data_IF_965485063783
#
_entry.id   IF_965485063783
#
_cell.length_a   1.000
_cell.length_b   1.000
_cell.length_c   1.000
_cell.angle_alpha   90.00
_cell.angle_beta   90.00
_cell.angle_gamma   90.00
#
_symmetry.space_group_name_H-M   'P 1'
#
loop_
_entity.id
_entity.type
_entity.pdbx_description
1 polymer ?
#
# COMPACT_ATOMS: atom_id res chain seq x y z
N UNK A 1 10.36 7.07 13.12
CA UNK A 1 9.12 5.89 13.73
C UNK A 1 7.88 5.81 12.45
N UNK A 2 7.34 5.30 12.55
CA UNK A 2 5.99 5.19 11.69
C UNK A 2 4.92 5.25 11.79
N UNK A 3 3.79 5.62 11.66
CA UNK A 3 2.64 6.21 12.28
C UNK A 3 2.07 4.80 10.83
N UNK A 4 0.93 4.03 11.51
CA UNK A 4 0.24 2.98 10.38
C UNK A 4 -1.08 3.22 10.36
N UNK A 5 -1.85 3.55 9.46
CA UNK A 5 -3.26 3.99 9.30
C UNK A 5 -4.33 2.49 8.25
N UNK A 6 -5.01 2.24 8.50
CA UNK A 6 -5.51 1.83 7.31
C UNK A 6 -6.72 2.84 6.96
N UNK A 7 -7.07 2.38 5.53
CA UNK A 7 -7.92 3.11 4.62
C UNK A 7 -8.48 2.03 3.92
N UNK A 8 -9.98 2.80 3.14
CA UNK A 8 -10.33 2.13 2.21
C UNK A 8 -10.92 2.99 1.00
N UNK A 9 -11.19 2.15 0.07
CA UNK A 9 -10.84 3.36 -1.10
C UNK A 9 -12.14 3.66 -1.22
N UNK A 10 -12.87 2.94 -1.41
CA UNK A 10 -14.85 3.68 -1.20
C UNK A 10 -15.85 2.64 -0.32
N UNK A 11 -16.67 3.68 -0.06
CA UNK A 11 -18.06 3.23 0.72
C UNK A 11 -17.76 2.45 2.51
N UNK A 12 -16.19 2.17 2.45
CA UNK A 12 -15.94 2.19 3.89
C UNK A 12 -15.44 2.64 4.56
N UNK A 13 -15.37 2.95 5.96
CA UNK A 13 -14.57 4.07 6.58
C UNK A 13 -13.26 3.61 7.33
N UNK A 14 -12.28 3.99 7.34
CA UNK A 14 -11.78 5.65 7.20
C UNK A 14 -11.73 5.37 5.33
N UNK A 15 -11.72 6.52 4.63
CA UNK A 15 -11.21 6.68 3.36
C UNK A 15 -10.06 7.09 3.76
N UNK A 16 -9.12 7.15 2.51
CA UNK A 16 -8.47 7.82 2.61
C UNK A 16 -7.84 9.17 2.61
N UNK A 17 -8.63 9.87 2.12
CA UNK A 17 -9.03 10.87 2.54
C UNK A 17 -9.06 11.72 4.20
N UNK A 18 -10.03 10.76 4.79
CA UNK A 18 -10.14 10.63 6.32
C UNK A 18 -8.41 10.16 6.87
N UNK A 19 -8.08 9.18 6.17
CA UNK A 19 -7.10 8.54 6.94
C UNK A 19 -5.77 9.97 6.73
N UNK A 20 -5.78 10.28 5.90
CA UNK A 20 -4.73 11.77 5.83
C UNK A 20 -4.68 12.50 6.79
N UNK A 21 -5.99 13.01 6.87
CA UNK A 21 -6.65 14.12 7.52
C UNK A 21 -5.92 14.01 8.87
N UNK A 22 -6.32 12.61 9.52
CA UNK A 22 -6.11 12.26 10.35
C UNK A 22 -4.52 12.39 10.73
N UNK A 23 -3.58 12.11 10.10
CA UNK A 23 -2.05 12.33 10.04
C UNK A 23 -1.92 13.44 9.98
N UNK A 24 -2.48 14.30 9.23
CA UNK A 24 -2.16 15.75 8.96
C UNK A 24 -2.34 16.68 10.61
N UNK A 25 -3.59 16.18 11.31
CA UNK A 25 -3.57 16.48 12.55
C UNK A 25 -2.54 16.19 13.73
N UNK A 26 -1.89 15.18 13.40
CA UNK A 26 -0.59 14.88 14.13
C UNK A 26 1.03 15.24 13.78
N UNK A 27 0.83 16.31 12.63
CA UNK A 27 1.67 16.83 11.71
C UNK A 27 2.96 15.89 11.17
N UNK A 28 2.32 15.58 10.99
CA UNK A 28 3.31 14.72 10.09
C UNK A 28 3.76 15.40 8.60
N UNK A 29 4.77 14.92 8.05
CA UNK A 29 4.83 15.72 7.00
C UNK A 29 5.40 15.16 5.53
N UNK A 30 5.29 13.67 5.49
CA UNK A 30 5.07 12.55 4.89
C UNK A 30 4.69 11.82 4.93
N UNK A 31 3.54 11.30 4.06
CA UNK A 31 2.68 9.96 3.83
C UNK A 31 2.53 9.34 2.73
N UNK A 32 2.87 8.16 2.83
CA UNK A 32 3.67 7.22 1.82
C UNK A 32 2.52 5.95 1.93
N UNK A 33 1.56 5.93 0.86
CA UNK A 33 0.18 5.49 0.60
C UNK A 33 0.92 4.00 -0.20
N UNK A 34 0.38 2.51 -0.02
CA UNK A 34 0.67 1.46 -0.19
C UNK A 34 -0.51 1.05 -0.20
N UNK A 35 -0.91 0.14 -1.77
CA UNK A 35 -2.00 -0.46 -1.40
C UNK A 35 -1.35 -2.02 -1.65
N UNK A 36 -2.54 -2.27 -1.35
CA UNK A 36 -2.25 -4.02 -1.01
C UNK A 36 -2.92 -5.34 -2.28
N UNK A 37 -2.72 -4.29 -3.32
CA UNK A 37 -3.22 -4.72 -4.76
C UNK A 37 -1.67 -4.87 -5.48
N UNK A 38 -1.35 -5.92 -5.39
CA UNK A 38 -0.19 -6.15 -6.16
C UNK A 38 0.28 -6.29 -7.29
N UNK A 39 -0.53 -7.24 -8.45
CA UNK A 39 -0.67 -7.35 -9.62
C UNK A 39 -1.10 -5.98 -10.29
N UNK A 40 -0.93 -5.65 -11.54
CA UNK A 40 -1.26 -4.72 -12.03
C UNK A 40 -2.61 -4.97 -12.83
N UNK A 41 -3.06 -3.86 -13.40
CA UNK A 41 -4.07 -4.54 -14.40
C UNK A 41 -5.58 -3.83 -13.80
N UNK A 42 -6.11 -3.93 -12.38
CA UNK A 42 -6.65 -3.11 -11.61
C UNK A 42 -6.72 -1.23 -11.68
N UNK A 43 -8.09 -1.27 -11.67
CA UNK A 43 -8.74 0.41 -12.06
C UNK A 43 -8.22 0.89 -11.45
N UNK A 44 -8.23 0.42 -9.70
CA UNK A 44 -8.32 1.66 -8.78
C UNK A 44 -6.83 1.63 -8.66
N UNK A 45 -5.50 0.83 -8.43
CA UNK A 45 -4.45 1.03 -8.46
C UNK A 45 -3.77 2.00 -9.36
N UNK A 46 -4.40 1.66 -10.92
CA UNK A 46 -3.53 1.93 -11.90
C UNK A 46 -4.38 3.35 -12.53
N UNK A 47 -5.57 3.72 -11.27
CA UNK A 47 -6.08 5.06 -12.38
C UNK A 47 -6.50 5.70 -11.51
N UNK A 48 -7.59 5.11 -10.07
CA UNK A 48 -8.30 5.73 -9.06
C UNK A 48 -7.58 6.41 -8.08
N UNK A 49 -7.03 5.54 -7.40
CA UNK A 49 -5.99 5.70 -6.52
C UNK A 49 -5.14 7.52 -6.93
N UNK A 50 -4.37 7.05 -8.14
CA UNK A 50 -3.42 8.35 -8.77
C UNK A 50 -4.35 9.65 -9.08
N UNK A 51 -5.50 9.28 -9.20
CA UNK A 51 -6.48 10.47 -9.91
C UNK A 51 -6.56 11.11 -8.31
N UNK A 52 -7.27 10.90 -7.14
CA UNK A 52 -7.57 10.66 -6.01
C UNK A 52 -6.51 11.17 -5.16
N UNK A 53 -5.40 10.94 -5.65
CA UNK A 53 -3.80 11.51 -5.13
C UNK A 53 -3.45 12.99 -4.95
N UNK A 54 -3.77 13.07 -6.83
CA UNK A 54 -3.70 14.13 -7.02
C UNK A 54 -4.39 15.44 -6.60
N UNK A 55 -5.92 15.14 -6.17
CA UNK A 55 -6.88 16.33 -5.26
C UNK A 55 -6.44 16.14 -4.19
N UNK A 56 -5.96 15.20 -3.72
CA UNK A 56 -5.21 15.29 -1.95
C UNK A 56 -4.17 15.94 -2.46
N UNK A 57 -3.07 15.63 -3.19
CA UNK A 57 -1.75 16.53 -2.92
C UNK A 57 -2.35 18.29 -3.00
N UNK A 58 -3.45 19.00 -3.54
CA UNK A 58 -3.70 20.40 -3.60
C UNK A 58 -4.30 20.43 -2.73
N UNK A 59 -5.04 19.57 -1.50
CA UNK A 59 -5.60 20.05 -0.52
C UNK A 59 -4.83 19.59 0.74
N UNK A 60 -3.96 19.03 0.95
CA UNK A 60 -2.69 19.04 1.69
C UNK A 60 -1.13 19.73 0.97
N UNK A 61 -1.06 20.60 0.86
CA UNK A 61 -0.01 21.36 0.43
C UNK A 61 1.16 21.09 1.09
N UNK A 62 1.20 20.77 2.45
CA UNK A 62 2.01 21.23 3.22
C UNK A 62 3.10 19.57 3.18
N UNK A 63 2.04 18.44 3.16
CA UNK A 63 2.60 16.65 3.47
C UNK A 63 2.66 16.79 1.65
N UNK A 64 4.33 16.14 1.63
CA UNK A 64 4.45 15.10 1.17
C UNK A 64 3.86 13.94 0.83
N UNK A 65 2.66 13.47 -0.40
CA UNK A 65 2.12 12.47 -0.34
C UNK A 65 2.63 11.49 -1.56
N UNK A 66 2.88 10.55 -1.43
CA UNK A 66 4.01 9.71 -2.41
C UNK A 66 2.75 8.49 -2.64
N UNK A 67 3.06 7.75 -3.45
CA UNK A 67 1.84 6.62 -4.00
C UNK A 67 3.22 5.21 -4.15
N UNK A 68 3.90 4.63 -3.40
CA UNK A 68 4.10 3.50 -3.16
C UNK A 68 4.16 2.19 -4.00
N UNK A 69 3.60 2.25 -5.40
CA UNK A 69 3.15 1.36 -6.18
C UNK A 69 3.64 1.37 -7.97
N UNK A 70 3.94 0.92 -8.63
CA UNK A 70 3.78 -0.26 -8.74
C UNK A 70 4.81 -1.06 -7.55
N UNK A 71 4.53 -2.30 -7.34
CA UNK A 71 5.32 -2.64 -6.52
C UNK A 71 6.66 -3.14 -7.79
N UNK A 72 8.36 -3.44 -7.02
CA UNK A 72 9.24 -4.31 -7.70
C UNK A 72 8.77 -5.82 -7.45
N UNK A 73 8.73 -6.22 -8.87
CA UNK A 73 8.33 -7.61 -9.09
C UNK A 73 8.85 -8.23 -9.13
N UNK A 74 10.50 -8.26 -9.20
CA UNK A 74 12.03 -9.08 -8.58
C UNK A 74 11.97 -9.05 -6.63
N UNK A 75 11.77 -7.95 -6.36
CA UNK A 75 12.24 -7.80 -4.81
C UNK A 75 10.77 -8.72 -4.55
N UNK A 76 9.23 -8.37 -4.85
CA UNK A 76 7.91 -9.23 -4.50
C UNK A 76 8.57 -10.48 -4.88
N UNK A 77 9.02 -11.42 -5.94
CA UNK A 77 9.30 -12.58 -5.70
C UNK A 77 10.56 -13.08 -4.58
N UNK A 78 11.41 -12.02 -4.32
CA UNK A 78 12.15 -12.46 -3.58
C UNK A 78 11.64 -12.66 -1.83
N UNK A 79 10.66 -11.62 -1.39
CA UNK A 79 9.75 -11.69 -0.41
C UNK A 79 8.80 -12.90 -0.83
N UNK A 80 8.77 -13.49 -1.62
CA UNK A 80 7.62 -14.60 -1.57
C UNK A 80 8.66 -15.87 -1.33
N UNK A 81 9.68 -16.06 -1.73
CA UNK A 81 10.63 -16.47 -2.10
C UNK A 81 11.13 -16.99 -0.35
N UNK A 82 11.14 -16.47 0.43
CA UNK A 82 11.57 -16.04 1.51
C UNK A 82 10.63 -16.64 2.45
N UNK A 83 9.74 -16.06 2.49
CA UNK A 83 8.23 -16.14 3.44
C UNK A 83 7.66 -17.51 2.81
N UNK A 84 8.11 -18.38 1.79
CA UNK A 84 7.65 -19.63 2.28
C UNK A 84 8.55 -20.65 2.59
N UNK A 85 9.99 -20.33 3.06
CA UNK A 85 10.56 -20.55 3.75
C UNK A 85 10.31 -21.08 4.99
N UNK A 86 9.23 -19.97 5.64
CA UNK A 86 8.90 -19.83 6.70
C UNK A 86 7.50 -21.32 7.23
N UNK A 87 7.37 -21.85 5.54
CA UNK A 87 6.48 -22.82 5.77
C UNK A 87 6.77 -23.70 5.55
N UNK A 88 7.84 -24.03 4.83
CA UNK A 88 9.21 -24.78 4.37
C UNK A 88 8.58 -26.48 4.97
N UNK A 89 8.60 -27.34 5.09
CA UNK A 89 8.88 -28.30 5.82
C UNK A 89 9.03 -29.75 5.13
N UNK A 90 9.86 -30.75 5.58
CA UNK A 90 10.10 -32.13 4.41
C UNK A 90 8.74 -32.68 3.99
N UNK A 91 8.04 -32.38 4.64
CA UNK A 91 6.46 -33.05 4.15
C UNK A 91 5.81 -32.08 2.99
N UNK A 92 6.14 -31.27 2.87
CA UNK A 92 5.52 -30.23 1.71
C UNK A 92 6.51 -30.71 0.26
N UNK A 93 8.05 -30.52 0.80
CA UNK A 93 8.90 -31.01 -0.13
C UNK A 93 8.94 -32.21 -0.94
N UNK A 94 8.40 -33.43 0.28
CA UNK A 94 8.02 -34.47 -0.28
C UNK A 94 6.78 -34.71 -0.82
N UNK A 95 6.06 -34.28 -0.87
CA UNK A 95 4.94 -33.79 -1.48
C UNK A 95 5.07 -33.78 -3.37
N UNK A 96 6.39 -33.12 -3.12
CA UNK A 96 6.25 -32.76 -4.68
C UNK A 96 5.54 -31.41 -4.79
N UNK A 97 5.28 -31.18 -4.00
CA UNK A 97 4.93 -30.22 -3.66
C UNK A 97 4.96 -30.03 -2.61
#
# INVERSE_FOLDING_TARGET
DFIVKTAYNEFCYPTIEEAIGELAVDKVTRIILVTTMITRGGSHSEKEIPEELEVLREKFKDIDIQYAWPFDMDSFALFLSDHLKTFDTSSISANGG
#
